data_IF_941452786241
#
_entry.id   IF_941452786241
#
_cell.length_a   1.000
_cell.length_b   1.000
_cell.length_c   1.000
_cell.angle_alpha   90.00
_cell.angle_beta   90.00
_cell.angle_gamma   90.00
#
_symmetry.space_group_name_H-M   'P 1'
#
loop_
_entity.id
_entity.type
_entity.pdbx_description
1 polymer ?
#
# COMPACT_ATOMS: atom_id res chain seq x y z
N UNK A 1 -4.39 -25.48 4.05
CA UNK A 1 -4.00 -24.28 2.61
C UNK A 1 -3.47 -23.28 3.18
N UNK A 2 -2.60 -22.95 2.08
CA UNK A 2 -1.19 -21.42 2.61
C UNK A 2 -1.96 -20.41 1.33
N UNK A 3 -1.71 -19.30 1.67
CA UNK A 3 -1.45 -18.01 0.54
C UNK A 3 0.14 -17.32 0.70
N UNK A 4 0.53 -17.25 -0.17
CA UNK A 4 1.61 -16.24 -0.87
C UNK A 4 1.50 -14.80 -0.30
N UNK A 5 1.78 -13.86 0.51
CA UNK A 5 2.06 -12.74 0.56
C UNK A 5 3.57 -12.05 0.31
N UNK A 6 3.72 -11.65 -0.58
CA UNK A 6 4.78 -10.65 -0.97
C UNK A 6 4.51 -9.43 -0.56
N UNK A 7 5.90 -8.64 -0.01
CA UNK A 7 6.15 -7.33 0.66
C UNK A 7 5.55 -7.00 2.23
N UNK A 8 4.98 -8.69 2.76
CA UNK A 8 3.75 -8.78 4.13
C UNK A 8 4.70 -8.07 5.42
N UNK A 9 5.73 -7.65 5.51
CA UNK A 9 5.98 -6.94 6.28
C UNK A 9 6.85 -5.45 6.16
N UNK A 10 5.93 -4.73 5.03
CA UNK A 10 5.50 -3.45 4.71
C UNK A 10 4.14 -3.32 5.31
N UNK A 11 3.56 -1.56 5.24
CA UNK A 11 2.47 -1.18 5.89
C UNK A 11 1.61 -1.98 5.20
N UNK A 12 0.90 -1.99 4.22
CA UNK A 12 -0.55 -2.18 4.15
C UNK A 12 -0.37 -4.13 4.28
N UNK A 13 0.59 -4.57 3.84
CA UNK A 13 1.02 -6.29 4.12
C UNK A 13 1.13 -6.93 5.61
N UNK A 14 1.41 -6.09 6.06
CA UNK A 14 1.46 -6.60 7.25
C UNK A 14 -0.01 -6.44 8.21
N UNK A 15 -1.03 -5.42 7.79
CA UNK A 15 -2.46 -5.23 8.11
C UNK A 15 -2.98 -6.28 7.61
N UNK A 16 -2.89 -6.79 6.09
CA UNK A 16 -3.53 -7.55 5.73
C UNK A 16 -2.99 -9.15 6.12
N UNK A 17 -1.94 -9.74 6.67
CA UNK A 17 -0.64 -10.66 7.30
C UNK A 17 -1.98 -11.08 8.33
N UNK A 18 -1.83 -10.06 9.19
CA UNK A 18 -1.87 -9.70 10.87
C UNK A 18 -3.47 -10.46 10.82
N UNK A 19 -4.81 -9.50 10.15
CA UNK A 19 -5.92 -9.87 9.52
C UNK A 19 -6.45 -10.87 9.03
N UNK A 20 -5.82 -11.47 7.99
CA UNK A 20 -5.89 -13.25 7.70
C UNK A 20 -5.86 -13.94 8.69
N UNK A 21 -4.75 -13.70 9.39
CA UNK A 21 -4.51 -15.14 10.80
C UNK A 21 -5.44 -14.85 11.38
N UNK A 22 -5.73 -13.36 12.10
CA UNK A 22 -6.96 -13.48 13.14
C UNK A 22 -8.10 -13.99 12.63
N UNK A 23 -9.14 -13.72 11.29
CA UNK A 23 -10.12 -14.12 10.33
C UNK A 23 -10.10 -15.91 10.16
N UNK A 24 -8.71 -16.58 10.35
CA UNK A 24 -8.82 -18.35 9.56
C UNK A 24 -7.77 -18.78 10.37
N UNK A 25 -7.28 -19.88 9.88
CA UNK A 25 -6.82 -21.11 9.80
C UNK A 25 -5.52 -21.00 9.02
N UNK A 26 -5.68 -20.78 7.98
CA UNK A 26 -5.06 -20.97 6.63
C UNK A 26 -3.05 -20.08 6.80
N UNK A 27 -2.47 -21.09 6.75
CA UNK A 27 -1.17 -20.40 6.64
C UNK A 27 -0.86 -19.56 5.51
N UNK A 28 0.22 -18.24 6.25
CA UNK A 28 0.32 -16.96 5.52
C UNK A 28 2.01 -17.37 5.62
N UNK A 29 2.53 -17.65 3.76
CA UNK A 29 3.62 -17.36 3.49
C UNK A 29 4.07 -16.11 3.24
N UNK A 30 4.62 -15.80 4.27
CA UNK A 30 5.05 -13.66 3.81
C UNK A 30 6.83 -13.92 3.46
N UNK A 31 7.10 -13.58 1.93
CA UNK A 31 7.35 -13.24 1.37
C UNK A 31 8.30 -11.64 1.03
N UNK A 32 9.05 -11.27 2.12
CA UNK A 32 9.79 -9.88 1.82
C UNK A 32 11.31 -10.06 1.86
N UNK A 33 11.76 -8.82 0.89
CA UNK A 33 13.02 -8.61 0.97
C UNK A 33 14.02 -7.82 2.42
N UNK A 34 13.15 -7.24 2.93
CA UNK A 34 13.17 -6.47 4.11
C UNK A 34 13.95 -5.47 3.79
N UNK A 35 13.65 -4.22 2.88
CA UNK A 35 13.91 -2.87 2.88
C UNK A 35 14.03 -1.89 3.67
N UNK A 36 14.05 -0.84 3.49
CA UNK A 36 13.64 0.24 4.46
C UNK A 36 12.34 0.49 4.93
N UNK A 37 11.50 0.16 4.20
CA UNK A 37 9.87 0.12 4.28
C UNK A 37 9.27 -1.28 5.07
N UNK A 38 9.95 -2.07 5.00
CA UNK A 38 9.89 -3.40 4.89
C UNK A 38 9.91 -3.84 7.00
N UNK A 39 9.67 -3.33 7.31
CA UNK A 39 9.60 -3.43 9.03
C UNK A 39 9.50 -4.83 9.75
N UNK A 40 10.47 -5.56 9.74
CA UNK A 40 9.82 -6.69 10.71
C UNK A 40 9.05 -6.40 11.69
N UNK A 41 9.39 -5.54 12.46
CA UNK A 41 8.43 -5.20 14.10
C UNK A 41 7.15 -5.36 13.77
N UNK A 42 6.93 -4.84 12.51
CA UNK A 42 5.35 -5.33 12.11
C UNK A 42 4.90 -6.42 12.00
N UNK A 43 5.24 -7.49 12.30
CA UNK A 43 5.03 -8.96 12.35
C UNK A 43 5.57 -9.24 13.82
N UNK A 44 5.87 -8.77 14.72
CA UNK A 44 6.45 -9.07 16.01
C UNK A 44 5.63 -10.15 16.52
N UNK A 45 4.08 -9.67 17.08
CA UNK A 45 3.00 -10.61 17.53
C UNK A 45 3.12 -11.79 16.83
N UNK A 46 2.96 -12.37 15.13
CA UNK A 46 3.18 -13.25 14.59
C UNK A 46 4.68 -14.28 15.30
N UNK A 47 5.20 -14.31 16.04
CA UNK A 47 6.74 -14.50 16.27
C UNK A 47 6.73 -16.25 16.43
N UNK A 48 5.80 -16.48 17.01
CA UNK A 48 5.61 -17.62 17.69
C UNK A 48 4.22 -18.46 16.79
N UNK A 49 3.29 -17.80 15.74
CA UNK A 49 2.40 -18.48 15.41
C UNK A 49 2.64 -19.30 14.10
N UNK A 50 2.56 -20.68 14.45
CA UNK A 50 3.34 -21.49 13.06
C UNK A 50 2.03 -21.34 11.94
N UNK A 51 1.16 -20.92 11.89
CA UNK A 51 0.65 -20.37 10.51
C UNK A 51 1.41 -19.17 9.82
N UNK A 52 2.26 -18.60 10.28
CA UNK A 52 2.93 -17.47 9.37
C UNK A 52 4.53 -18.00 9.49
N UNK A 53 4.95 -17.80 8.31
CA UNK A 53 6.11 -18.11 7.43
C UNK A 53 6.90 -16.91 7.37
N UNK A 54 7.90 -16.47 7.58
CA UNK A 54 8.73 -15.43 7.30
C UNK A 54 9.27 -16.06 6.44
N UNK A 55 9.55 -15.79 4.78
CA UNK A 55 10.92 -15.78 3.99
C UNK A 55 11.61 -14.52 3.17
N UNK A 56 12.61 -14.58 3.42
CA UNK A 56 13.62 -13.34 3.03
C UNK A 56 13.90 -13.52 1.45
N UNK A 57 13.68 -12.55 0.63
CA UNK A 57 13.79 -13.16 -0.74
C UNK A 57 13.23 -11.41 -1.65
N UNK A 58 13.46 -11.08 -2.75
CA UNK A 58 13.69 -10.70 -3.66
C UNK A 58 12.27 -11.16 -4.88
N UNK A 59 11.28 -10.65 -4.96
CA UNK A 59 10.64 -11.13 -5.81
C UNK A 59 10.85 -10.94 -7.08
N UNK A 60 11.87 -10.14 -7.68
CA UNK A 60 12.90 -10.43 -9.12
C UNK A 60 13.65 -11.92 -9.06
N UNK A 61 13.76 -12.27 -7.45
CA UNK A 61 14.84 -13.94 -7.88
C UNK A 61 13.68 -14.80 -8.35
N UNK A 62 13.26 -14.87 -9.52
CA UNK A 62 12.24 -15.90 -10.22
C UNK A 62 12.54 -17.55 -9.73
N UNK A 63 13.65 -17.96 -9.74
CA UNK A 63 14.04 -19.15 -8.83
C UNK A 63 13.80 -19.57 -7.38
N UNK A 64 14.27 -18.32 -6.27
CA UNK A 64 13.89 -18.36 -5.36
C UNK A 64 12.43 -18.51 -4.94
N UNK A 65 11.58 -17.46 -6.27
CA UNK A 65 10.33 -17.69 -5.84
C UNK A 65 9.72 -18.86 -6.10
N UNK A 66 9.89 -19.31 -7.42
CA UNK A 66 9.37 -20.91 -8.00
C UNK A 66 9.76 -21.55 -7.19
N UNK A 67 11.16 -22.14 -6.22
CA UNK A 67 11.25 -22.57 -4.70
C UNK A 67 9.88 -22.58 -3.85
N UNK A 68 10.18 -21.60 -3.62
CA UNK A 68 8.96 -21.13 -2.66
C UNK A 68 7.61 -21.76 -2.57
N UNK A 69 7.09 -21.15 -3.95
CA UNK A 69 5.92 -21.44 -4.42
C UNK A 69 5.48 -22.80 -4.28
N UNK A 70 6.32 -23.79 -4.85
CA UNK A 70 6.53 -25.41 -5.27
C UNK A 70 6.65 -25.95 -3.62
N UNK A 71 7.25 -25.63 -2.53
CA UNK A 71 7.94 -25.94 -1.09
C UNK A 71 6.32 -25.87 -0.11
N UNK A 72 5.07 -24.21 -0.55
CA UNK A 72 4.83 -24.20 0.54
C UNK A 72 3.21 -24.33 -0.64
N UNK A 73 2.87 -24.44 -1.90
CA UNK A 73 1.93 -25.25 -2.60
C UNK A 73 0.53 -23.90 -2.16
N UNK A 74 1.02 -22.19 -2.86
CA UNK A 74 -0.07 -21.94 -1.92
C UNK A 74 -1.26 -21.73 -2.96
N UNK A 75 -2.56 -21.60 -2.65
CA UNK A 75 -3.76 -21.44 -3.70
C UNK A 75 -3.97 -20.01 -4.10
N UNK A 76 -3.32 -19.02 -3.63
CA UNK A 76 -2.98 -18.10 -3.98
C UNK A 76 -1.41 -16.57 -3.95
N UNK A 77 -1.23 -16.04 -4.44
CA UNK A 77 -0.25 -15.03 -4.20
C UNK A 77 -1.35 -13.72 -4.35
N UNK A 78 -0.39 -12.89 -3.25
CA UNK A 78 -0.97 -11.60 -3.54
C UNK A 78 0.53 -10.79 -2.75
N UNK A 79 0.02 -9.75 -4.16
CA UNK A 79 1.65 -8.79 -4.33
C UNK A 79 1.23 -7.66 -3.80
N UNK A 80 1.74 -7.64 -2.72
CA UNK A 80 2.09 -5.65 -2.23
C UNK A 80 3.18 -5.50 -2.09
N UNK A 81 4.52 -6.08 -2.64
CA UNK A 81 5.90 -5.86 -2.90
C UNK A 81 5.92 -4.74 -3.47
N UNK A 82 6.51 -3.45 -3.20
CA UNK A 82 6.87 -2.31 -4.75
C UNK A 82 7.27 -1.40 -3.38
N UNK A 83 8.11 -0.46 -4.48
CA UNK A 83 8.85 0.73 -4.32
C UNK A 83 7.86 1.65 -4.40
N UNK A 84 7.69 2.75 -3.07
CA UNK A 84 6.40 3.69 -3.16
C UNK A 84 6.48 4.97 -2.48
N UNK A 85 7.82 5.40 -2.63
CA UNK A 85 7.87 6.65 -1.92
C UNK A 85 8.52 7.50 -3.34
N UNK A 86 7.24 8.35 -3.86
CA UNK A 86 7.48 9.02 -4.60
C UNK A 86 8.25 10.17 -4.88
N UNK A 87 8.82 10.91 -3.60
CA UNK A 87 10.09 12.03 -3.79
C UNK A 87 11.16 11.00 -3.88
N UNK A 88 11.68 9.86 -3.53
CA UNK A 88 12.19 9.23 -3.77
C UNK A 88 12.66 8.51 -5.23
N UNK A 89 11.41 8.51 -6.12
CA UNK A 89 11.44 8.18 -7.40
C UNK A 89 12.03 9.07 -8.43
N UNK A 90 11.42 10.50 -7.79
CA UNK A 90 11.58 11.60 -8.31
C UNK A 90 13.77 11.74 -8.50
N UNK A 91 14.06 11.54 -6.93
CA UNK A 91 15.39 11.45 -7.05
C UNK A 91 15.99 10.48 -7.69
N UNK A 92 15.35 9.38 -7.83
CA UNK A 92 16.42 8.15 -8.49
C UNK A 92 14.90 6.85 -8.92
N UNK A 93 14.93 7.30 -10.01
CA UNK A 93 13.58 6.13 -10.84
C UNK A 93 13.87 4.55 -11.02
N UNK A 94 15.44 4.26 -10.61
CA UNK A 94 15.66 3.06 -11.01
C UNK A 94 15.36 1.58 -10.27
N UNK A 95 15.40 1.92 -8.81
CA UNK A 95 14.65 1.12 -8.32
C UNK A 95 13.64 0.74 -8.15
N UNK A 96 12.67 1.96 -8.26
CA UNK A 96 11.52 1.71 -8.64
C UNK A 96 11.26 0.79 -10.02
N UNK A 97 11.35 0.65 -11.36
CA UNK A 97 11.59 0.17 -12.61
C UNK A 97 12.05 -1.22 -12.04
N UNK A 98 13.36 -1.21 -11.41
CA UNK A 98 13.76 -2.54 -11.03
C UNK A 98 12.63 -3.49 -10.42
N UNK A 99 11.85 -3.16 -9.07
CA UNK A 99 11.41 -4.00 -8.14
C UNK A 99 9.24 -3.69 -8.60
N UNK A 100 9.51 -2.27 -9.42
CA UNK A 100 7.62 -2.77 -9.85
C UNK A 100 7.43 -3.24 -11.02
N UNK A 101 8.38 -3.16 -12.02
CA UNK A 101 8.62 -3.75 -13.36
C UNK A 101 8.48 -5.02 -13.49
N UNK A 102 10.24 -4.77 -12.96
CA UNK A 102 11.06 -5.97 -13.35
C UNK A 102 10.62 -7.40 -11.96
N UNK A 103 10.41 -6.87 -10.52
CA UNK A 103 9.90 -7.66 -10.01
C UNK A 103 9.02 -8.62 -10.22
N UNK A 104 7.95 -7.47 -10.37
CA UNK A 104 6.45 -8.09 -10.85
C UNK A 104 6.59 -9.27 -12.02
N UNK A 105 7.71 -8.42 -13.02
CA UNK A 105 8.11 -9.83 -13.99
C UNK A 105 8.45 -11.23 -13.37
N UNK A 106 9.10 -11.07 -12.93
CA UNK A 106 10.07 -12.28 -11.75
C UNK A 106 8.90 -12.78 -11.25
N UNK A 107 7.58 -12.28 -10.17
CA UNK A 107 6.96 -12.55 -9.78
C UNK A 107 6.05 -13.65 -10.59
N UNK A 108 5.41 -12.94 -11.82
CA UNK A 108 4.33 -13.48 -12.54
C UNK A 108 5.19 -14.72 -13.31
N UNK A 109 6.38 -14.94 -13.92
CA UNK A 109 7.33 -15.58 -14.15
C UNK A 109 7.07 -17.12 -13.39
N UNK A 110 7.51 -16.76 -11.93
CA UNK A 110 7.27 -17.82 -10.99
C UNK A 110 6.13 -18.56 -10.97
N UNK A 111 4.99 -17.42 -11.09
CA UNK A 111 3.64 -18.07 -10.71
C UNK A 111 2.86 -18.24 -11.59
N UNK A 112 3.31 -18.47 -13.17
CA UNK A 112 3.18 -19.15 -14.32
C UNK A 112 3.29 -20.65 -14.16
N UNK A 113 5.18 -20.44 -14.11
CA UNK A 113 5.39 -21.73 -13.81
C UNK A 113 4.43 -22.62 -13.23
N UNK A 114 4.54 -22.39 -11.68
CA UNK A 114 4.10 -22.96 -10.90
C UNK A 114 2.77 -23.55 -10.86
N UNK A 115 1.68 -22.25 -11.88
CA UNK A 115 0.13 -22.59 -11.98
C UNK A 115 0.42 -23.57 -13.13
N UNK A 116 1.27 -23.54 -13.85
CA UNK A 116 1.28 -24.68 -14.93
C UNK A 116 1.50 -26.12 -14.72
N UNK A 117 2.09 -26.24 -13.53
CA UNK A 117 2.26 -27.97 -12.75
C UNK A 117 1.24 -28.06 -11.89
N UNK A 118 0.08 -27.67 -11.67
CA UNK A 118 -1.32 -27.49 -10.63
C UNK A 118 -1.75 -28.24 -12.11
N UNK A 119 -2.96 -29.11 -11.32
CA UNK A 119 -4.01 -30.06 -11.87
C UNK A 119 -5.20 -29.74 -11.21
N UNK A 120 -6.37 -29.82 -11.96
CA UNK A 120 -7.34 -29.95 -11.42
C UNK A 120 -8.32 -28.96 -10.71
N UNK A 121 -8.74 -29.30 -9.46
CA UNK A 121 -9.47 -28.42 -8.72
C UNK A 121 -8.33 -27.13 -8.10
N UNK A 122 -6.94 -27.59 -7.56
CA UNK A 122 -6.23 -26.40 -7.54
C UNK A 122 -5.47 -25.73 -8.81
N UNK A 123 -5.53 -26.26 -9.80
CA UNK A 123 -5.97 -24.80 -10.88
C UNK A 123 -6.46 -23.95 -11.23
N UNK A 124 -7.33 -24.56 -11.38
CA UNK A 124 -8.76 -23.68 -10.95
C UNK A 124 -9.21 -22.83 -9.94
N UNK A 125 -8.71 -22.75 -8.90
CA UNK A 125 -8.87 -22.13 -7.47
C UNK A 125 -7.83 -21.42 -7.61
N UNK A 126 -6.52 -21.78 -8.00
CA UNK A 126 -5.41 -20.48 -7.70
C UNK A 126 -5.88 -19.13 -8.72
N UNK A 127 -5.31 -18.00 -7.81
CA UNK A 127 -5.03 -16.96 -8.02
C UNK A 127 -4.09 -16.19 -7.38
N UNK A 128 -3.87 -15.10 -8.67
CA UNK A 128 -2.79 -13.55 -8.37
C UNK A 128 -3.69 -12.76 -8.35
N UNK A 129 -3.13 -11.89 -7.00
CA UNK A 129 -3.83 -10.51 -6.84
C UNK A 129 -2.67 -9.60 -7.31
N UNK A 130 -2.61 -8.77 -7.73
CA UNK A 130 -1.85 -7.56 -7.56
C UNK A 130 -2.45 -6.21 -6.91
N UNK A 131 -1.46 -5.73 -6.22
CA UNK A 131 -1.69 -4.58 -5.37
C UNK A 131 -1.76 -3.28 -6.38
N UNK A 132 -2.48 -2.38 -6.62
CA UNK A 132 -1.74 -1.37 -7.06
C UNK A 132 -2.25 -0.15 -6.54
N UNK A 133 -2.07 1.03 -7.59
CA UNK A 133 -2.33 2.44 -7.02
C UNK A 133 -3.66 3.46 -7.77
N UNK A 134 -4.82 4.32 -7.28
CA UNK A 134 -4.98 5.05 -8.32
C UNK A 134 -4.55 5.92 -9.12
N UNK A 135 -2.86 6.57 -8.68
CA UNK A 135 -2.14 7.39 -9.32
C UNK A 135 -2.21 7.02 -10.95
N UNK A 136 -1.90 5.55 -11.02
CA UNK A 136 -1.83 4.88 -12.50
C UNK A 136 -2.85 6.19 -13.67
N UNK A 137 -3.74 6.04 -13.10
CA UNK A 137 -4.66 6.96 -13.42
C UNK A 137 -4.55 8.50 -13.88
N UNK A 138 -3.43 9.49 -13.24
CA UNK A 138 -3.21 10.38 -13.40
C UNK A 138 -3.91 11.43 -12.29
N UNK A 139 -3.87 13.13 -13.04
CA UNK A 139 -4.27 13.92 -11.89
C UNK A 139 -6.10 14.25 -12.79
N UNK A 140 -6.92 14.51 -11.74
CA UNK A 140 -8.38 15.15 -12.60
C UNK A 140 -7.96 16.33 -11.76
N UNK A 141 -9.26 16.87 -12.43
CA UNK A 141 -9.53 18.58 -12.47
C UNK A 141 -10.45 18.54 -11.02
N UNK A 142 -10.57 19.57 -10.31
CA UNK A 142 -11.48 19.66 -9.58
C UNK A 142 -13.02 19.51 -9.58
N UNK A 143 -13.71 19.38 -10.92
CA UNK A 143 -15.31 19.05 -11.02
C UNK A 143 -15.24 17.52 -11.86
N UNK A 144 -14.09 16.55 -12.07
CA UNK A 144 -14.00 15.55 -12.87
C UNK A 144 -14.74 14.38 -11.92
N UNK A 145 -15.12 13.31 -12.42
CA UNK A 145 -15.73 12.27 -11.80
C UNK A 145 -14.69 11.43 -11.39
N UNK A 146 -14.58 10.87 -10.02
CA UNK A 146 -13.87 9.77 -9.74
C UNK A 146 -13.61 8.94 -10.71
N UNK A 147 -12.24 8.47 -10.91
CA UNK A 147 -11.69 7.63 -12.25
C UNK A 147 -12.28 5.98 -11.91
N UNK A 148 -12.43 5.93 -12.78
CA UNK A 148 -13.11 3.95 -12.95
C UNK A 148 -12.14 2.98 -13.64
N UNK A 149 -12.45 1.49 -13.25
CA UNK A 149 -11.58 0.81 -13.71
C UNK A 149 -11.16 0.26 -15.20
N UNK A 150 -11.80 1.42 -16.15
CA UNK A 150 -11.88 1.74 -17.62
C UNK A 150 -10.94 2.85 -17.78
N UNK A 151 -11.06 3.63 -16.74
CA UNK A 151 -9.84 4.74 -16.71
C UNK A 151 -9.14 4.92 -17.29
N UNK A 152 -8.25 5.36 -19.03
CA UNK A 152 -7.12 5.36 -19.30
C UNK A 152 -5.85 5.56 -18.41
N UNK A 153 -5.04 5.40 -18.42
CA UNK A 153 -3.74 5.43 -17.66
C UNK A 153 -2.77 6.44 -17.92
N UNK A 154 -2.85 7.62 -16.89
CA UNK A 154 -1.65 8.90 -17.05
C UNK A 154 -0.71 9.60 -16.51
N UNK A 155 -0.26 8.28 -15.51
CA UNK A 155 0.54 8.53 -15.03
C UNK A 155 1.98 9.64 -15.10
N UNK A 156 1.67 10.13 -14.32
CA UNK A 156 2.72 11.70 -13.71
C UNK A 156 3.97 11.62 -13.41
N UNK A 157 4.52 10.80 -12.74
CA UNK A 157 5.31 10.47 -11.95
C UNK A 157 6.36 9.04 -11.92
N UNK A 158 7.26 8.97 -11.57
CA UNK A 158 8.06 7.58 -12.03
C UNK A 158 7.66 6.47 -11.30
N UNK A 159 7.00 7.13 -9.90
CA UNK A 159 6.28 5.58 -9.46
C UNK A 159 5.54 5.19 -9.57
N UNK A 160 4.04 6.46 -10.19
CA UNK A 160 2.99 6.06 -10.52
C UNK A 160 3.67 5.06 -12.18
N UNK A 161 4.00 6.07 -12.78
CA UNK A 161 4.54 5.05 -14.13
C UNK A 161 5.28 3.81 -13.93
N UNK A 162 6.27 3.49 -13.28
CA UNK A 162 6.74 2.03 -12.45
C UNK A 162 6.03 0.89 -12.37
N UNK A 163 4.49 1.26 -11.61
CA UNK A 163 3.23 0.71 -11.14
C UNK A 163 2.97 0.05 -12.26
N UNK A 164 2.06 1.55 -13.14
CA UNK A 164 1.53 1.10 -14.89
C UNK A 164 1.99 0.34 -15.63
N UNK A 165 3.45 0.40 -15.50
CA UNK A 165 4.03 -0.81 -16.26
C UNK A 165 4.22 -2.19 -15.27
N UNK A 166 3.79 -2.49 -14.24
CA UNK A 166 3.69 -3.47 -13.56
C UNK A 166 2.16 -4.37 -13.87
N UNK A 167 1.08 -3.26 -13.71
CA UNK A 167 -0.25 -3.75 -14.11
C UNK A 167 -0.25 -3.92 -15.49
N UNK A 168 0.24 -3.68 -16.75
CA UNK A 168 0.53 -3.98 -17.71
C UNK A 168 0.94 -5.51 -18.23
N UNK A 169 2.25 -5.38 -17.51
CA UNK A 169 2.09 -6.87 -17.58
C UNK A 169 1.24 -8.08 -17.06
N UNK A 170 0.98 -7.49 -15.86
CA UNK A 170 -0.22 -8.87 -15.00
C UNK A 170 -1.18 -8.92 -15.82
N UNK A 171 -1.94 -7.60 -16.92
CA UNK A 171 -2.87 -7.68 -17.72
C UNK A 171 -2.66 -8.88 -18.91
N UNK A 172 -1.36 -8.36 -19.49
CA UNK A 172 -0.38 -9.26 -20.55
C UNK A 172 -0.32 -10.87 -20.16
N UNK A 173 -0.07 -10.93 -18.96
CA UNK A 173 0.08 -12.52 -18.13
C UNK A 173 -1.73 -12.98 -18.60
N UNK A 174 -2.65 -12.39 -17.75
CA UNK A 174 -3.86 -13.19 -18.10
C UNK A 174 -4.27 -13.32 -19.54
N UNK A 175 -4.14 -12.27 -20.43
CA UNK A 175 -4.30 -12.83 -21.48
C UNK A 175 -3.77 -13.35 -22.68
N UNK A 176 -2.50 -13.18 -22.43
CA UNK A 176 -1.36 -14.24 -23.66
C UNK A 176 -1.36 -15.52 -22.85
N UNK A 177 -1.73 -16.10 -21.40
CA UNK A 177 -0.96 -17.57 -21.21
C UNK A 177 -2.17 -17.65 -20.22
N UNK A 178 -3.43 -17.01 -20.08
CA UNK A 178 -4.54 -17.23 -19.34
C UNK A 178 -3.81 -17.42 -17.89
N UNK A 179 -2.96 -16.82 -17.11
CA UNK A 179 -2.73 -17.06 -15.59
C UNK A 179 -3.96 -16.31 -14.66
N UNK A 180 -4.80 -16.71 -13.92
CA UNK A 180 -6.02 -16.52 -13.26
C UNK A 180 -5.74 -15.29 -12.27
N UNK A 181 -5.32 -14.05 -12.96
CA UNK A 181 -4.88 -12.78 -12.42
C UNK A 181 -6.46 -11.75 -11.67
N UNK A 182 -6.17 -10.83 -10.19
CA UNK A 182 -7.07 -9.87 -10.33
C UNK A 182 -6.07 -8.88 -9.44
N UNK A 183 -6.60 -7.67 -10.17
CA UNK A 183 -5.74 -6.62 -9.96
C UNK A 183 -6.69 -5.27 -9.42
N UNK A 184 -6.37 -5.01 -7.93
CA UNK A 184 -6.72 -3.59 -7.62
C UNK A 184 -6.21 -2.58 -7.91
N UNK A 185 -6.72 -1.51 -8.14
CA UNK A 185 -6.26 0.07 -7.37
C UNK A 185 -6.85 0.60 -6.30
N UNK A 186 -6.27 1.14 -5.03
CA UNK A 186 -6.57 2.04 -3.70
C UNK A 186 -6.01 3.11 -3.75
N UNK A 187 -6.72 4.15 -3.36
CA UNK A 187 -6.83 5.41 -2.72
C UNK A 187 -5.78 5.37 -2.04
N UNK A 188 -5.58 6.73 -1.48
CA UNK A 188 -4.32 6.29 -0.16
C UNK A 188 -5.03 5.98 1.15
N UNK A 189 -3.75 5.56 1.57
CA UNK A 189 -4.48 4.34 2.70
C UNK A 189 -3.25 4.81 3.61
N UNK A 190 -3.87 5.22 5.23
CA UNK A 190 -3.62 5.56 5.99
C UNK A 190 -4.33 4.36 7.40
N UNK A 191 -3.23 4.55 8.66
CA UNK A 191 -3.67 3.81 9.64
C UNK A 191 -2.21 2.95 10.55
N UNK A 192 -2.25 2.10 10.96
CA UNK A 192 -1.17 1.88 11.81
C UNK A 192 0.02 0.95 11.28
N UNK A 193 0.81 1.16 11.59
CA UNK A 193 1.93 0.51 11.05
C UNK A 193 2.82 1.34 9.58
N UNK A 194 1.65 2.31 9.55
CA UNK A 194 3.06 3.17 8.20
C UNK A 194 3.77 3.73 8.53
N UNK A 195 4.97 3.69 7.45
CA UNK A 195 6.09 4.07 7.76
C UNK A 195 6.33 5.83 8.40
N UNK A 196 6.98 6.34 8.94
CA UNK A 196 7.08 7.95 9.10
C UNK A 196 7.48 8.77 8.18
N UNK A 197 7.71 8.24 7.23
CA UNK A 197 7.95 8.97 5.65
C UNK A 197 6.93 9.53 5.46
N UNK A 198 5.52 8.82 5.36
CA UNK A 198 4.55 9.43 4.76
C UNK A 198 3.84 10.15 5.49
N UNK A 199 2.56 10.81 5.03
CA UNK A 199 2.06 12.24 5.45
C UNK A 199 1.82 12.04 7.14
N UNK A 200 0.76 11.43 7.50
CA UNK A 200 -0.20 10.77 8.60
C UNK A 200 1.25 11.08 9.67
N UNK A 201 1.91 9.50 9.93
CA UNK A 201 2.67 9.43 10.73
C UNK A 201 3.82 10.46 10.73
N UNK A 202 4.15 11.01 9.61
CA UNK A 202 5.07 12.05 9.85
C UNK A 202 4.74 13.32 10.75
N UNK A 203 3.82 13.55 10.41
CA UNK A 203 2.83 14.79 10.88
C UNK A 203 2.87 14.72 12.47
N UNK A 204 2.49 13.35 12.86
CA UNK A 204 2.08 13.04 14.32
C UNK A 204 3.58 13.04 14.47
N UNK A 205 4.50 12.33 14.23
CA UNK A 205 5.97 12.46 14.84
C UNK A 205 6.58 14.02 14.94
N UNK A 206 6.14 14.75 13.91
CA UNK A 206 6.82 16.46 14.41
C UNK A 206 6.10 17.09 14.92
N UNK A 207 4.66 16.36 15.00
CA UNK A 207 4.18 17.73 16.54
C UNK A 207 4.09 17.19 17.58
N UNK A 208 4.91 16.17 17.71
CA UNK A 208 5.15 15.30 19.29
C UNK A 208 6.56 15.83 19.64
N UNK A 209 7.20 16.00 18.59
CA UNK A 209 8.76 16.61 18.52
C UNK A 209 8.47 18.19 19.07
N UNK A 210 7.05 18.99 18.85
CA UNK A 210 7.38 20.59 18.31
C UNK A 210 8.21 20.49 17.41
N UNK A 211 8.42 20.26 15.98
CA UNK A 211 8.73 20.95 14.87
C UNK A 211 7.72 20.94 13.98
N UNK A 212 8.43 22.17 12.83
CA UNK A 212 7.61 22.15 11.97
C UNK A 212 6.40 21.35 11.25
N UNK A 213 5.23 21.08 11.01
CA UNK A 213 4.71 20.68 9.98
C UNK A 213 4.29 21.01 8.27
N UNK A 214 5.59 20.32 7.85
CA UNK A 214 5.81 20.93 6.81
C UNK A 214 4.35 20.72 5.23
N UNK A 215 3.70 21.62 4.94
CA UNK A 215 2.71 21.35 4.10
C UNK A 215 2.88 21.97 2.64
N UNK A 216 3.27 20.81 1.68
CA UNK A 216 3.99 21.12 0.36
C UNK A 216 2.64 22.56 -0.31
N UNK A 217 3.46 23.05 -1.13
CA UNK A 217 2.14 24.40 -2.26
C UNK A 217 1.22 24.76 -1.04
N UNK A 218 -0.15 25.15 -1.66
CA UNK A 218 -0.68 25.63 -0.91
C UNK A 218 -1.57 24.48 -0.11
N UNK A 219 -1.36 23.46 0.30
CA UNK A 219 -2.12 22.56 0.75
C UNK A 219 -3.44 21.89 0.10
N UNK A 220 -3.53 22.31 -0.81
CA UNK A 220 -5.11 22.08 -1.77
C UNK A 220 -5.07 20.56 -2.35
N UNK A 221 -3.88 20.28 -2.51
CA UNK A 221 -3.99 19.01 -2.84
C UNK A 221 -4.69 17.84 -2.62
N UNK A 222 -5.80 17.54 -3.60
CA UNK A 222 -6.87 16.39 -2.50
C UNK A 222 -6.57 15.15 -2.99
N UNK A 223 -6.78 14.43 -2.20
CA UNK A 223 -6.83 12.84 -2.13
C UNK A 223 -8.25 11.91 -1.47
N UNK A 224 -8.78 11.28 -1.92
CA UNK A 224 -9.38 10.20 -1.29
C UNK A 224 -8.51 9.57 -0.38
N UNK A 225 -9.23 9.28 1.00
CA UNK A 225 -8.17 8.77 2.44
C UNK A 225 -8.84 6.81 2.57
N UNK A 226 -8.39 5.59 2.34
CA UNK A 226 -8.51 4.70 2.86
C UNK A 226 -8.49 4.35 4.49
N UNK A 227 -8.97 3.86 4.79
CA UNK A 227 -8.18 3.01 6.59
C UNK A 227 -8.03 1.98 5.67
N UNK A 228 -6.80 1.37 6.45
CA UNK A 228 -6.41 0.34 6.16
C UNK A 228 -6.68 -0.71 6.08
N UNK A 229 -7.63 -1.25 7.40
CA UNK A 229 -8.34 -2.28 7.47
C UNK A 229 -9.49 -2.62 6.31
N UNK A 230 -10.20 -1.66 5.62
CA UNK A 230 -11.09 -1.41 5.22
C UNK A 230 -10.55 -1.98 3.70
N UNK A 231 -9.11 -1.30 3.61
CA UNK A 231 -8.35 -1.98 2.29
C UNK A 231 -8.07 -3.25 2.51
N UNK A 232 -7.72 -4.14 3.33
CA UNK A 232 -7.43 -5.09 3.51
C UNK A 232 -8.81 -6.17 3.87
N UNK A 233 -9.59 -5.81 4.17
CA UNK A 233 -11.29 -5.99 3.67
C UNK A 233 -11.91 -6.56 2.08
N UNK A 234 -11.36 -5.76 1.65
CA UNK A 234 -11.57 -5.13 0.03
C UNK A 234 -10.79 -5.82 -0.36
N UNK A 235 -9.31 -6.16 -0.19
CA UNK A 235 -8.89 -7.46 -0.93
C UNK A 235 -8.93 -8.75 -0.70
N UNK A 236 -9.63 -8.90 0.66
CA UNK A 236 -9.91 -10.28 0.96
C UNK A 236 -11.16 -10.77 -0.12
N UNK A 237 -12.37 -9.49 -0.12
CA UNK A 237 -13.66 -9.77 -0.83
C UNK A 237 -13.00 -9.98 -2.13
N UNK A 238 -12.19 -9.46 -2.81
CA UNK A 238 -11.21 -9.60 -4.13
C UNK A 238 -10.82 -10.89 -4.66
N UNK A 239 -10.23 -11.30 -3.18
CA UNK A 239 -9.59 -12.88 -3.10
C UNK A 239 -10.40 -13.90 -3.82
N UNK A 240 -11.58 -13.24 -2.67
CA UNK A 240 -12.72 -14.57 -2.29
C UNK A 240 -13.78 -14.47 -3.58
N UNK A 241 -14.63 -13.30 -4.25
CA UNK A 241 -15.22 -13.21 -4.68
C UNK A 241 -15.03 -12.50 -6.13
N UNK A 242 -13.67 -12.07 -6.63
CA UNK A 242 -13.40 -11.34 -7.66
C UNK A 242 -13.09 -12.43 -8.87
N UNK A 243 -13.92 -11.90 -10.21
CA UNK A 243 -13.51 -13.20 -11.07
C UNK A 243 -12.11 -12.91 -12.33
N UNK A 244 -11.70 -13.38 -12.43
CA UNK A 244 -10.53 -13.69 -12.87
C UNK A 244 -9.97 -12.90 -14.35
N UNK A 245 -8.98 -11.98 -14.04
CA UNK A 245 -8.77 -11.00 -15.26
C UNK A 245 -9.51 -9.81 -15.11
N UNK A 246 -10.45 -9.40 -13.78
CA UNK A 246 -11.07 -8.06 -13.57
C UNK A 246 -10.24 -7.36 -12.37
N UNK A 247 -10.55 -6.17 -13.03
CA UNK A 247 -10.06 -4.84 -11.89
C UNK A 247 -10.84 -4.47 -11.44
N UNK A 248 -10.58 -4.07 -9.53
CA UNK A 248 -11.18 -3.39 -8.83
C UNK A 248 -11.07 -2.06 -8.16
N UNK A 249 -11.41 -1.10 -8.71
CA UNK A 249 -11.06 -0.06 -7.48
C UNK A 249 -11.41 0.25 -6.32
N UNK A 250 -10.92 0.32 -5.60
CA UNK A 250 -10.86 0.25 -3.57
C UNK A 250 -10.70 2.16 -2.95
N UNK A 251 -11.61 2.50 -2.91
CA UNK A 251 -11.92 3.99 -2.46
C UNK A 251 -12.90 4.22 -1.03
N UNK A 252 -12.42 4.67 -0.59
CA UNK A 252 -13.43 5.29 0.30
C UNK A 252 -14.53 6.30 0.06
N UNK A 253 -14.41 7.31 -1.33
CA UNK A 253 -14.91 8.27 -1.13
C UNK A 253 -14.94 9.77 -0.21
N UNK A 254 -13.69 9.65 0.44
CA UNK A 254 -13.11 10.35 1.91
C UNK A 254 -12.79 11.55 0.99
N UNK A 255 -12.53 12.45 0.05
CA UNK A 255 -11.54 13.29 -0.53
C UNK A 255 -10.90 14.48 0.49
N UNK A 256 -10.23 14.41 0.94
CA UNK A 256 -9.05 15.73 1.94
C UNK A 256 -8.46 16.40 1.43
N UNK A 257 -8.25 17.45 1.26
CA UNK A 257 -6.74 18.69 1.02
C UNK A 257 -6.05 18.13 2.00
N UNK A 258 -4.72 18.28 1.57
CA UNK A 258 -3.33 17.69 2.55
C UNK A 258 -3.84 18.67 3.60
N UNK A 259 -3.94 20.15 3.70
CA UNK A 259 -4.31 21.03 4.53
C UNK A 259 -4.98 20.03 5.56
N UNK A 260 -6.20 19.98 5.51
CA UNK A 260 -7.41 19.47 6.02
C UNK A 260 -7.28 18.20 7.15
N UNK A 261 -6.54 16.76 5.82
CA UNK A 261 -5.66 16.43 7.00
C UNK A 261 -4.54 16.44 8.34
N UNK A 262 -3.74 17.27 7.96
CA UNK A 262 -3.04 17.98 8.77
C UNK A 262 -3.96 18.75 10.12
N UNK A 263 -4.52 19.93 9.72
CA UNK A 263 -5.37 20.20 10.70
C UNK A 263 -6.60 18.86 11.69
N UNK A 264 -6.30 18.36 10.99
CA UNK A 264 -7.66 16.91 11.80
C UNK A 264 -6.20 16.41 12.53
N UNK A 265 -4.88 16.08 12.40
CA UNK A 265 -4.34 15.61 12.96
C UNK A 265 -4.24 16.36 14.06
N UNK A 266 -3.87 17.45 14.00
CA UNK A 266 -3.20 18.76 15.08
C UNK A 266 -5.00 18.54 15.70
N UNK A 267 -6.04 18.78 15.38
CA UNK A 267 -7.10 19.14 16.67
C UNK A 267 -7.32 17.40 17.42
N UNK A 268 -6.78 16.53 17.09
CA UNK A 268 -6.97 14.81 17.80
C UNK A 268 -5.50 15.01 18.74
N UNK A 269 -4.41 15.30 18.43
CA UNK A 269 -3.73 16.21 19.41
C UNK A 269 -3.81 16.44 20.44
N UNK A 270 -4.53 17.90 20.29
CA UNK A 270 -4.44 18.63 21.03
C UNK A 270 -5.30 18.59 22.40
N UNK A 271 -6.41 17.33 21.72
CA UNK A 271 -7.34 16.66 22.66
C UNK A 271 -6.48 15.37 23.35
N UNK A 272 -5.83 14.75 22.56
CA UNK A 272 -5.27 13.43 22.94
C UNK A 272 -3.88 13.38 24.18
N UNK A 273 -3.34 14.66 23.49
CA UNK A 273 -1.83 14.67 24.10
C UNK A 273 -1.62 16.04 24.07
N UNK A 274 -1.96 17.03 24.68
CA UNK A 274 -1.71 18.56 24.30
C UNK A 274 -0.74 19.29 25.27
N UNK A 275 -0.09 20.04 24.13
CA UNK A 275 1.25 20.60 24.09
C UNK A 275 1.64 20.96 25.55
N UNK A 276 2.61 20.99 26.66
CA UNK A 276 3.10 21.73 27.89
C UNK A 276 3.12 23.17 27.65
N UNK A 277 3.46 23.60 26.20
CA UNK A 277 2.89 25.26 26.19
C UNK A 277 1.81 25.54 26.41
N UNK A 278 0.90 24.67 25.78
CA UNK A 278 -0.37 25.04 26.24
C UNK A 278 -0.93 25.74 24.26
N UNK A 279 -0.11 25.64 23.23
CA UNK A 279 -0.60 26.31 22.28
C UNK A 279 -1.12 25.32 21.74
N UNK A 280 -1.91 25.55 20.12
CA UNK A 280 -2.30 24.52 19.36
C UNK A 280 -1.40 24.23 18.49
N UNK A 281 -1.55 22.37 17.96
CA UNK A 281 -0.47 21.85 16.91
C UNK A 281 -0.69 22.76 16.02
N UNK A 282 -1.51 23.25 15.50
CA UNK A 282 -1.90 24.12 13.93
C UNK A 282 -0.68 24.73 14.03
N UNK A 283 -0.19 25.45 15.20
CA UNK A 283 0.69 26.94 14.82
C UNK A 283 2.09 26.26 14.43
N UNK A 284 2.47 24.90 14.12
CA UNK A 284 3.42 24.38 14.00
C UNK A 284 3.49 24.10 12.19
N UNK A 285 1.83 24.42 11.37
CA UNK A 285 1.83 24.36 10.12
C UNK A 285 2.75 25.33 9.33
N UNK A 286 3.47 24.87 8.63
CA UNK A 286 4.47 25.70 7.74
C UNK A 286 4.27 25.14 5.97
N UNK A 287 3.76 26.15 5.26
CA UNK A 287 3.84 25.89 4.02
C UNK A 287 5.18 25.93 3.45
N UNK A 288 5.33 25.16 2.81
CA UNK A 288 6.49 24.91 1.96
C UNK A 288 6.81 24.36 0.14
N UNK A 289 7.94 24.60 -0.60
CA UNK A 289 7.58 24.66 -1.79
C UNK A 289 7.20 23.23 -1.84
N UNK A 290 6.84 23.44 -3.40
CA UNK A 290 5.60 22.40 -3.82
C UNK A 290 6.73 21.87 -4.68
N UNK A 291 6.11 20.09 -4.80
CA UNK A 291 7.21 19.37 -5.35
C UNK A 291 7.02 18.70 -7.12
N UNK A 292 7.75 18.53 -8.10
CA UNK A 292 7.66 18.69 -8.85
C UNK A 292 6.69 17.58 -9.37
N UNK A 293 5.82 17.48 -10.43
CA UNK A 293 5.13 16.76 -10.69
C UNK A 293 3.49 16.65 -10.17
N UNK A 294 3.45 17.07 -8.91
CA UNK A 294 2.49 16.69 -7.64
C UNK A 294 1.24 17.20 -8.40
N UNK A 295 0.45 15.96 -8.67
CA UNK A 295 -0.74 15.97 -9.32
C UNK A 295 -1.82 16.51 -8.14
N UNK A 296 -2.81 17.42 -8.52
CA UNK A 296 -3.62 18.04 -7.57
C UNK A 296 -4.61 17.06 -7.22
N UNK A 297 -5.75 16.09 -7.92
CA UNK A 297 -6.63 15.23 -7.52
C UNK A 297 -6.17 13.86 -7.68
N UNK A 298 -6.70 13.06 -6.46
CA UNK A 298 -6.80 12.24 -7.03
C UNK A 298 -8.33 11.35 -6.49
N UNK A 299 -9.17 10.81 -7.38
CA UNK A 299 -10.51 10.09 -6.57
C UNK A 299 -10.66 8.87 -7.28
N UNK A 300 -10.86 8.04 -7.13
CA UNK A 300 -11.57 6.37 -7.85
C UNK A 300 -12.72 6.04 -7.72
N UNK A 301 -13.60 5.87 -8.30
CA UNK A 301 -14.95 5.36 -7.84
C UNK A 301 -15.43 3.85 -7.40
N UNK A 302 -15.35 3.18 -6.67
CA UNK A 302 -15.74 1.99 -6.15
C UNK A 302 -16.85 1.45 -6.66
N UNK A 303 -17.29 2.00 -7.25
CA UNK A 303 -18.88 1.09 -7.47
C UNK A 303 -18.70 -0.35 -7.66
N UNK A 304 -18.30 -0.46 -8.75
CA UNK A 304 -17.63 -1.91 -9.14
C UNK A 304 -17.94 -3.21 -7.74
N UNK A 305 -16.86 -2.64 -6.99
CA UNK A 305 -16.33 -3.29 -5.52
C UNK A 305 -17.63 -3.19 -4.73
N UNK A 306 -18.62 -2.79 -4.61
CA UNK A 306 -19.91 -2.11 -4.18
C UNK A 306 -20.99 -3.20 -4.35
N UNK A 307 -21.06 -3.27 -6.04
CA UNK A 307 -22.03 -4.60 -6.55
C UNK A 307 -21.70 -5.68 -6.72
N UNK A 308 -20.28 -5.60 -7.38
CA UNK A 308 -20.49 -7.43 -7.34
C UNK A 308 -19.55 -7.85 -6.22
N UNK A 309 -19.05 -7.61 -5.43
CA UNK A 309 -18.43 -7.84 -4.11
C UNK A 309 -18.88 -7.49 -2.57
N UNK A 310 -19.81 -6.95 -2.82
CA UNK A 310 -20.50 -6.09 -1.35
C UNK A 310 -19.57 -5.84 -0.84
N UNK A 311 -18.70 -4.88 -0.91
CA UNK A 311 -17.75 -4.25 -0.06
C UNK A 311 -17.81 -2.98 -0.03
N UNK A 312 -17.66 -2.30 0.63
CA UNK A 312 -17.57 -0.75 1.59
C UNK A 312 -16.80 -0.59 2.36
N UNK A 313 -16.55 0.59 2.58
CA UNK A 313 -15.29 0.67 3.81
C UNK A 313 -16.50 1.10 4.76
N UNK A 314 -15.80 0.69 6.17
CA UNK A 314 -16.48 0.58 7.06
C UNK A 314 -16.10 1.83 7.93
N UNK A 315 -14.87 2.32 8.03
CA UNK A 315 -14.37 3.69 9.19
C UNK A 315 -14.90 5.01 8.22
N UNK A 316 -15.26 5.75 8.70
CA UNK A 316 -15.14 6.89 8.04
C UNK A 316 -13.28 8.02 8.25
N UNK A 317 -13.13 8.76 7.42
CA UNK A 317 -11.90 9.66 7.92
C UNK A 317 -11.79 9.81 9.20
N UNK A 318 -13.05 10.64 9.99
CA UNK A 318 -12.76 10.96 11.17
C UNK A 318 -12.60 9.48 12.32
N UNK A 319 -13.03 8.51 12.08
CA UNK A 319 -12.67 7.63 13.36
C UNK A 319 -11.72 6.86 12.62
N UNK A 320 -10.80 6.38 11.54
CA UNK A 320 -9.80 5.72 11.21
C UNK A 320 -9.06 6.31 11.31
N UNK A 321 -8.91 7.85 11.50
CA UNK A 321 -7.91 8.92 11.59
C UNK A 321 -7.42 8.76 13.14
N UNK A 322 -8.85 8.78 13.62
CA UNK A 322 -8.61 8.84 15.83
C UNK A 322 -7.89 7.40 16.22
N UNK A 323 -8.44 6.18 15.62
CA UNK A 323 -7.63 5.28 15.97
C UNK A 323 -5.97 5.09 14.94
N UNK A 324 -5.68 5.89 14.04
CA UNK A 324 -4.77 5.86 13.43
C UNK A 324 -3.76 6.94 14.54
N UNK A 325 -4.46 8.06 14.93
CA UNK A 325 -3.43 8.72 16.02
C UNK A 325 -3.22 7.97 17.30
N UNK A 326 -4.34 7.64 18.14
CA UNK A 326 -4.27 6.62 19.27
C UNK A 326 -3.08 5.26 19.00
N UNK A 327 -2.86 4.99 17.75
CA UNK A 327 -2.11 3.62 17.85
C UNK A 327 -0.59 4.34 18.00
N UNK A 328 -0.25 4.99 17.17
CA UNK A 328 0.73 5.91 17.65
C UNK A 328 1.22 6.40 18.74
N UNK A 329 0.30 7.30 19.38
CA UNK A 329 0.82 7.61 20.53
C UNK A 329 0.90 6.44 21.83
N UNK A 330 -0.08 5.33 21.50
CA UNK A 330 0.62 3.86 22.41
C UNK A 330 1.83 3.19 21.65
N UNK A 331 2.10 3.66 20.55
CA UNK A 331 3.49 2.93 20.32
C UNK A 331 4.46 3.85 19.45
N UNK A 332 5.17 5.00 20.54
CA UNK A 332 5.79 5.67 20.11
C UNK A 332 7.24 5.46 19.47
N UNK A 333 7.69 3.96 19.54
CA UNK A 333 8.62 3.22 18.95
C UNK A 333 8.99 3.27 17.21
N UNK A 334 7.50 3.08 17.04
CA UNK A 334 7.24 3.67 15.52
C UNK A 334 7.65 4.32 14.89
N UNK A 335 7.62 5.86 15.48
CA UNK A 335 7.79 7.29 15.14
C UNK A 335 9.39 7.34 15.08
N UNK A 336 10.13 6.23 16.05
CA UNK A 336 11.26 6.71 16.51
C UNK A 336 12.60 5.88 15.56
N UNK A 337 11.87 4.93 15.06
CA UNK A 337 12.56 4.16 14.55
C UNK A 337 13.04 4.09 12.81
N UNK A 338 11.69 5.13 12.64
CA UNK A 338 11.48 5.52 11.23
C UNK A 338 12.32 6.86 11.14
N UNK A 339 12.78 7.41 12.01
CA UNK A 339 13.66 8.85 11.74
C UNK A 339 15.16 8.41 11.47
N UNK A 340 15.56 7.17 11.73
CA UNK A 340 17.39 7.19 12.05
C UNK A 340 17.43 6.19 10.43
N UNK A 341 16.02 6.16 9.74
CA UNK A 341 16.58 5.62 8.28
C UNK A 341 15.96 7.16 7.37
N UNK A 342 15.93 7.79 7.53
CA UNK A 342 15.55 9.06 6.57
C UNK A 342 17.11 9.79 6.08
N UNK A 343 18.16 9.09 6.19
CA UNK A 343 19.23 9.76 5.87
C UNK A 343 19.13 9.76 4.13
N UNK A 344 19.09 10.60 3.10
CA UNK A 344 19.51 10.90 2.11
C UNK A 344 20.89 9.18 1.82
N UNK A 345 20.29 8.86 0.46
CA UNK A 345 21.77 8.15 0.47
C UNK A 345 22.73 8.75 -0.02
N UNK A 346 23.81 9.05 0.37
CA UNK A 346 25.27 9.12 0.58
C UNK A 346 25.40 8.39 -0.72
N UNK A 347 26.16 8.73 -2.05
CA UNK A 347 26.35 9.03 -3.19
C UNK A 347 26.79 7.48 -3.83
N UNK A 348 26.81 6.77 -4.33
CA UNK A 348 27.33 5.72 -5.35
C UNK A 348 27.94 6.95 -6.56
N UNK A 349 29.32 7.07 -6.43
CA UNK A 349 29.62 8.09 -6.70
C UNK A 349 29.79 7.44 -8.02
N UNK A 350 30.32 7.86 -9.47
CA UNK A 350 30.69 6.66 -10.36
C UNK A 350 31.79 5.81 -10.52
#
# INVERSE_FOLDING_TARGET
MSILVTGGAGFIGSNFVLDWLALGDETVVNLDKLTYAGNRANLDSLAHDARHVLVVADIADTHRVTEVLRQHRPRAIINFAAETHVDRSIAGAGNFVRTNVGGTFGLLEAARTFWSELDGAARDAFRFLHVSTDEVYGSLAPSDPGFTETSPYQPNNPYAASKAGGDHLVRAWAQTYGLPVLMTHCSNNFGPRQFPEKLIPLMIHHALAGKPLPVYGDGLHARDWLYVADHCDGLRKVLERGLPGETYNLGAGNERTTLQVVEAVCALLDVLRPRPDGRAYRDLIALVADRPGHDRRYAIDAHKARQTLGWQPAETFASGLEKTVRWYLDHPQWLRDGAGHARPAEGDAP
#
